data_IF_224631967377
#
_entry.id   IF_224631967377
#
_cell.length_a   1.000
_cell.length_b   1.000
_cell.length_c   1.000
_cell.angle_alpha   90.00
_cell.angle_beta   90.00
_cell.angle_gamma   90.00
#
_symmetry.space_group_name_H-M   'P 1'
#
loop_
_entity.id
_entity.type
_entity.pdbx_description
1 polymer ?
#
# COMPACT_ATOMS: atom_id res chain seq x y z
N UNK A 1 -56.18 65.11 7.09
CA UNK A 1 -56.84 64.30 6.61
C UNK A 1 -55.74 63.64 5.50
N UNK A 2 -55.27 62.56 5.91
CA UNK A 2 -54.76 61.47 5.36
C UNK A 2 -53.37 61.93 4.59
N UNK A 3 -51.83 61.89 5.15
CA UNK A 3 -50.85 60.62 5.49
C UNK A 3 -49.40 60.37 4.23
N UNK A 4 -48.59 61.07 4.94
CA UNK A 4 -47.26 60.44 4.85
C UNK A 4 -46.87 59.06 3.73
N UNK A 5 -46.03 58.81 2.91
CA UNK A 5 -44.44 59.44 3.32
C UNK A 5 -44.11 58.86 1.82
N UNK A 6 -42.49 59.85 1.76
CA UNK A 6 -41.66 59.30 0.98
C UNK A 6 -40.82 60.42 0.85
N UNK A 7 -39.42 60.48 1.55
CA UNK A 7 -38.22 61.10 1.58
C UNK A 7 -36.90 59.62 0.94
N UNK A 8 -36.05 60.09 0.06
CA UNK A 8 -35.08 60.28 0.37
C UNK A 8 -34.78 60.84 -1.31
N UNK A 9 -33.71 61.83 -0.83
CA UNK A 9 -32.35 62.16 -0.52
C UNK A 9 -31.31 62.08 -1.77
N UNK A 10 -30.74 63.30 -2.14
CA UNK A 10 -29.60 62.70 -2.77
C UNK A 10 -28.22 62.07 -1.59
N UNK A 11 -26.97 61.97 -2.69
CA UNK A 11 -25.89 62.24 -2.82
C UNK A 11 -24.72 61.53 -3.08
N UNK A 12 -24.32 61.73 -3.73
CA UNK A 12 -23.15 60.98 -4.95
C UNK A 12 -21.88 61.14 -3.60
N UNK A 13 -21.55 59.72 -3.35
CA UNK A 13 -20.18 59.15 -2.95
C UNK A 13 -19.42 57.95 -3.65
N UNK A 14 -18.23 59.18 -4.08
CA UNK A 14 -17.07 58.04 -4.49
C UNK A 14 -16.69 56.98 -3.26
N UNK A 15 -16.42 56.25 -3.62
CA UNK A 15 -15.66 54.94 -2.74
C UNK A 15 -14.85 53.60 -3.63
N UNK A 16 -13.87 53.96 -3.58
CA UNK A 16 -12.94 52.79 -4.01
C UNK A 16 -12.90 51.91 -3.11
N UNK A 17 -13.13 50.51 -3.23
CA UNK A 17 -12.99 49.42 -2.93
C UNK A 17 -12.79 48.25 -3.68
N UNK A 18 -11.43 48.27 -4.30
CA UNK A 18 -10.74 47.14 -4.31
C UNK A 18 -11.04 46.00 -5.39
N UNK A 19 -10.91 45.89 -6.34
CA UNK A 19 -10.38 44.94 -6.99
C UNK A 19 -9.32 43.75 -5.55
N UNK A 20 -9.65 43.07 -5.14
CA UNK A 20 -8.87 41.67 -4.69
C UNK A 20 -9.28 40.47 -5.49
N UNK A 21 -9.04 41.02 -6.50
CA UNK A 21 -8.34 39.55 -7.29
C UNK A 21 -6.95 39.09 -6.94
N UNK A 22 -6.94 38.70 -5.85
CA UNK A 22 -5.91 37.77 -5.09
C UNK A 22 -5.91 36.74 -5.96
N UNK A 23 -5.24 36.72 -7.10
CA UNK A 23 -4.24 35.55 -7.28
C UNK A 23 -3.90 34.26 -6.46
N UNK A 24 -4.87 33.70 -6.71
CA UNK A 24 -4.06 31.77 -6.72
C UNK A 24 -3.78 31.52 -8.00
N UNK A 25 -2.17 32.27 -7.58
CA UNK A 25 -1.13 31.43 -8.07
C UNK A 25 -0.95 30.52 -6.71
N UNK A 26 -0.54 29.12 -7.22
CA UNK A 26 -0.41 28.08 -8.79
C UNK A 26 -0.35 26.97 -7.73
N UNK A 27 -1.12 25.85 -7.71
CA UNK A 27 -0.69 24.66 -7.35
C UNK A 27 -0.35 23.86 -8.48
N UNK A 28 0.90 23.51 -9.30
CA UNK A 28 1.51 23.16 -10.33
C UNK A 28 0.46 21.59 -10.44
N UNK A 29 -0.74 21.69 -11.02
CA UNK A 29 -1.06 20.71 -11.40
C UNK A 29 -1.16 19.78 -12.74
N UNK A 30 -0.39 19.27 -12.31
CA UNK A 30 -0.40 18.97 -14.82
C UNK A 30 -1.34 18.29 -14.70
N UNK A 31 -2.30 18.43 -15.62
CA UNK A 31 -3.30 17.63 -16.00
C UNK A 31 -2.84 16.46 -16.99
N UNK A 32 -3.29 15.41 -16.52
CA UNK A 32 -2.97 13.96 -17.56
C UNK A 32 -4.23 13.81 -18.67
N UNK A 33 -3.75 13.47 -19.70
CA UNK A 33 -4.41 12.64 -20.65
C UNK A 33 -5.00 11.42 -20.95
N UNK A 34 -6.30 10.76 -21.26
CA UNK A 34 -7.11 9.91 -20.78
C UNK A 34 -5.96 9.16 -22.25
N UNK A 35 -5.59 8.45 -22.63
CA UNK A 35 -5.10 7.47 -23.53
C UNK A 35 -5.67 6.09 -23.75
N UNK A 36 -7.35 5.99 -24.28
CA UNK A 36 -7.79 4.96 -24.29
C UNK A 36 -8.72 5.05 -22.93
N UNK A 37 -8.65 3.72 -22.52
CA UNK A 37 -9.61 3.76 -21.08
C UNK A 37 -8.80 3.48 -19.70
N UNK A 38 -7.12 3.75 -19.83
CA UNK A 38 -6.25 3.59 -18.41
C UNK A 38 -5.81 4.84 -18.22
N UNK A 39 -5.34 5.07 -16.73
CA UNK A 39 -5.24 6.16 -16.79
C UNK A 39 -3.38 7.01 -17.16
N UNK A 40 -3.19 7.91 -17.69
CA UNK A 40 -1.93 8.29 -18.12
C UNK A 40 -1.75 9.35 -16.55
N UNK A 41 -0.09 9.03 -15.62
CA UNK A 41 0.19 9.58 -14.72
C UNK A 41 1.52 10.17 -14.68
N UNK A 42 1.93 11.68 -14.95
CA UNK A 42 2.97 12.39 -15.06
C UNK A 42 3.63 12.74 -13.58
N UNK A 43 4.58 11.15 -13.30
CA UNK A 43 5.34 10.99 -12.29
C UNK A 43 6.61 12.13 -11.99
N UNK A 44 7.36 12.00 -13.15
CA UNK A 44 8.56 12.53 -13.33
C UNK A 44 8.58 14.28 -13.44
N UNK A 45 7.00 14.49 -13.94
CA UNK A 45 6.66 15.73 -13.81
C UNK A 45 6.45 17.06 -12.41
N UNK A 46 6.04 15.86 -11.28
CA UNK A 46 5.62 16.14 -10.24
C UNK A 46 6.63 15.87 -8.90
N UNK A 47 7.59 14.84 -9.07
CA UNK A 47 8.48 14.18 -7.99
C UNK A 47 8.89 15.09 -7.20
N UNK A 48 10.09 16.59 -7.99
CA UNK A 48 10.64 16.91 -7.37
C UNK A 48 9.42 19.08 -7.23
N UNK A 49 8.37 18.49 -7.07
CA UNK A 49 7.72 19.49 -6.64
C UNK A 49 7.42 19.63 -4.79
N UNK A 50 7.11 20.57 -4.41
CA UNK A 50 6.66 20.71 -2.78
C UNK A 50 5.36 20.13 -2.61
N UNK A 51 5.24 19.32 -1.47
CA UNK A 51 4.03 18.91 -1.14
C UNK A 51 2.80 19.66 -0.64
N UNK A 52 1.81 19.43 -0.63
CA UNK A 52 0.60 19.85 -0.76
C UNK A 52 -0.21 18.94 0.47
N UNK A 53 -0.76 19.88 1.37
CA UNK A 53 -1.37 19.50 2.99
C UNK A 53 -2.65 18.61 2.37
N UNK A 54 -3.00 17.05 2.60
CA UNK A 54 -4.73 17.08 2.76
C UNK A 54 -4.76 16.50 4.48
N UNK A 55 -6.25 16.47 4.20
CA UNK A 55 -6.59 16.38 5.92
C UNK A 55 -7.32 14.95 6.04
N UNK A 56 -7.38 14.21 6.61
CA UNK A 56 -7.66 13.14 6.80
C UNK A 56 -8.88 13.25 6.81
N UNK A 57 -10.02 14.00 7.55
CA UNK A 57 -10.97 14.02 7.35
C UNK A 57 -11.61 14.18 5.98
N UNK A 58 -11.03 14.55 4.69
CA UNK A 58 -10.96 14.36 3.19
C UNK A 58 -10.93 12.94 2.83
N UNK A 59 -10.81 11.81 3.63
CA UNK A 59 -10.86 10.37 3.43
C UNK A 59 -11.92 9.27 4.15
N UNK A 60 -11.97 9.88 5.42
CA UNK A 60 -12.94 9.34 6.23
C UNK A 60 -13.55 10.39 7.23
N UNK A 61 -14.70 9.64 8.14
CA UNK A 61 -15.15 10.21 9.05
C UNK A 61 -14.81 10.19 10.34
N UNK A 62 -13.99 8.86 10.28
CA UNK A 62 -13.52 7.89 11.63
C UNK A 62 -11.95 7.47 11.44
N UNK A 63 -11.29 7.35 12.51
CA UNK A 63 -9.97 6.68 12.94
C UNK A 63 -10.14 5.80 14.00
N UNK A 64 -10.05 4.34 13.00
CA UNK A 64 -9.69 3.25 14.29
C UNK A 64 -8.42 2.82 14.75
N UNK A 65 -7.91 2.83 15.99
CA UNK A 65 -6.54 1.96 16.18
C UNK A 65 -6.74 0.42 16.61
N UNK A 66 -6.05 -0.49 16.32
CA UNK A 66 -6.18 -1.47 16.69
C UNK A 66 -4.38 -2.11 17.34
N UNK A 67 -4.37 -2.15 18.60
CA UNK A 67 -3.20 -2.22 19.17
C UNK A 67 -3.29 -3.96 19.29
N UNK A 68 -1.50 -4.47 18.81
CA UNK A 68 -1.72 -5.45 18.59
C UNK A 68 -1.38 -6.39 19.86
N UNK A 69 -1.89 -7.63 20.21
CA UNK A 69 -1.36 -8.00 21.42
C UNK A 69 0.01 -8.29 21.46
N UNK A 70 0.70 -8.03 22.46
CA UNK A 70 2.65 -8.41 22.63
C UNK A 70 3.02 -9.50 23.67
N UNK A 71 3.49 -10.45 22.86
CA UNK A 71 3.51 -11.94 24.01
C UNK A 71 4.78 -12.15 23.57
N UNK A 72 5.87 -13.02 24.10
CA UNK A 72 6.70 -14.13 23.95
C UNK A 72 6.31 -15.14 22.45
N UNK A 73 5.16 -15.50 22.13
CA UNK A 73 5.05 -16.06 21.07
C UNK A 73 4.76 -15.59 19.98
N UNK A 74 4.40 -14.06 19.54
CA UNK A 74 3.60 -13.59 18.72
C UNK A 74 4.95 -11.71 18.01
N UNK A 75 5.51 -11.58 18.93
CA UNK A 75 6.56 -10.65 18.76
C UNK A 75 6.33 -10.29 17.28
N UNK A 76 6.43 -9.46 16.62
CA UNK A 76 6.60 -9.27 15.35
C UNK A 76 7.76 -8.33 15.27
N UNK A 77 8.33 -8.90 14.02
CA UNK A 77 9.87 -8.22 13.89
C UNK A 77 9.58 -6.65 12.89
N UNK A 78 8.33 -6.80 12.06
CA UNK A 78 7.34 -5.81 11.04
C UNK A 78 6.33 -6.50 10.33
N UNK A 79 5.55 -5.12 9.40
CA UNK A 79 4.88 -6.32 9.21
C UNK A 79 4.53 -6.41 7.70
N UNK A 80 4.98 -7.63 6.97
CA UNK A 80 5.49 -8.30 5.63
C UNK A 80 4.63 -7.67 4.74
N UNK A 81 3.06 -8.44 5.11
CA UNK A 81 1.58 -8.60 4.90
C UNK A 81 1.00 -8.52 5.89
N UNK A 82 -0.56 -8.47 5.05
CA UNK A 82 -1.45 -8.73 6.59
C UNK A 82 -2.78 -8.71 5.30
N UNK A 83 -3.98 -9.11 5.79
CA UNK A 83 -5.63 -9.53 5.61
C UNK A 83 -6.17 -9.18 6.38
N UNK A 84 -7.44 -8.71 6.57
CA UNK A 84 -8.38 -8.53 7.45
C UNK A 84 -9.85 -8.98 7.05
N UNK A 85 -10.53 -9.64 7.72
CA UNK A 85 -11.83 -10.25 7.93
C UNK A 85 -12.71 -9.65 8.20
N UNK A 86 -13.91 -10.10 8.01
CA UNK A 86 -14.82 -9.83 9.43
C UNK A 86 -14.49 -9.71 10.59
N UNK A 87 -13.70 -10.63 10.76
CA UNK A 87 -13.79 -11.45 12.51
C UNK A 87 -12.31 -11.47 12.72
N UNK A 88 -11.65 -11.30 11.87
CA UNK A 88 -10.15 -11.76 12.10
C UNK A 88 -8.79 -10.30 11.35
N UNK A 89 -7.94 -10.60 12.01
CA UNK A 89 -6.62 -9.91 11.52
C UNK A 89 -5.37 -11.01 11.44
N UNK A 90 -4.97 -10.70 10.18
CA UNK A 90 -3.83 -11.96 9.88
C UNK A 90 -2.65 -11.17 9.80
N UNK A 91 -1.38 -11.32 10.19
CA UNK A 91 -0.80 -10.26 10.37
C UNK A 91 0.93 -11.38 9.70
N UNK A 92 1.77 -10.97 8.75
CA UNK A 92 3.26 -12.31 8.52
C UNK A 92 4.09 -11.09 9.11
N UNK A 93 5.34 -11.63 9.33
CA UNK A 93 6.53 -10.87 9.23
C UNK A 93 7.74 -11.89 8.57
N UNK A 94 7.16 -11.79 7.45
CA UNK A 94 7.76 -13.00 6.42
C UNK A 94 8.43 -14.50 6.73
N UNK A 95 8.43 -14.41 8.72
CA UNK A 95 8.85 -15.75 9.21
C UNK A 95 8.31 -16.82 9.48
N UNK A 96 6.45 -15.90 9.84
CA UNK A 96 5.22 -16.45 10.58
C UNK A 96 4.21 -15.91 10.20
N UNK A 97 2.93 -16.67 10.52
CA UNK A 97 1.67 -15.81 10.21
C UNK A 97 0.82 -15.55 11.36
N UNK A 98 0.92 -14.66 11.80
CA UNK A 98 0.24 -14.79 13.10
C UNK A 98 -1.57 -14.28 12.75
N UNK A 99 -2.28 -15.04 13.82
CA UNK A 99 -4.09 -14.81 14.04
C UNK A 99 -4.12 -13.75 15.28
N UNK A 100 -4.70 -13.03 15.02
CA UNK A 100 -5.73 -11.81 15.90
C UNK A 100 -7.13 -12.01 15.67
N UNK A 101 -7.90 -11.52 16.64
CA UNK A 101 -8.79 -10.90 16.65
C UNK A 101 -9.03 -9.47 16.11
N UNK A 102 -10.37 -9.34 15.66
CA UNK A 102 -10.62 -7.69 15.34
C UNK A 102 -10.19 -6.79 16.71
N UNK A 103 -10.07 -6.82 17.61
CA UNK A 103 -9.91 -6.03 18.71
C UNK A 103 -7.75 -6.43 19.02
N UNK A 104 -7.37 -6.87 18.26
CA UNK A 104 -5.84 -6.98 18.41
C UNK A 104 -5.12 -8.23 19.22
N UNK A 105 -6.54 -9.33 19.80
CA UNK A 105 -5.86 -10.09 20.77
C UNK A 105 -5.44 -11.31 19.68
N UNK A 106 -3.91 -11.92 20.42
CA UNK A 106 -3.99 -12.34 19.99
C UNK A 106 -4.64 -14.60 20.22
N UNK A 107 -4.94 -14.87 18.94
CA UNK A 107 -5.41 -16.16 19.14
C UNK A 107 -4.20 -17.01 18.72
N UNK A 108 -2.92 -17.08 17.76
CA UNK A 108 -2.19 -18.34 17.49
C UNK A 108 -1.39 -17.88 16.19
N UNK A 109 -0.18 -18.79 16.09
CA UNK A 109 0.37 -18.79 14.88
C UNK A 109 -0.23 -19.78 14.10
N UNK A 110 -0.29 -20.07 12.90
CA UNK A 110 -0.67 -20.80 11.62
C UNK A 110 0.84 -21.21 10.97
N UNK A 111 0.88 -22.65 10.96
CA UNK A 111 2.54 -23.08 10.44
C UNK A 111 3.26 -22.79 11.72
N UNK A 112 4.20 -23.16 11.38
CA UNK A 112 6.00 -23.07 12.27
C UNK A 112 7.33 -23.76 10.98
N UNK A 113 8.05 -23.02 11.41
CA UNK A 113 9.86 -23.50 10.89
C UNK A 113 10.13 -24.40 11.49
N UNK A 114 10.20 -25.93 10.19
CA UNK A 114 10.36 -26.98 10.59
C UNK A 114 10.55 -27.33 9.17
N UNK A 115 10.64 -29.20 9.12
CA UNK A 115 10.37 -30.19 8.56
C UNK A 115 9.44 -31.39 7.92
N UNK A 116 8.76 -31.07 9.63
CA UNK A 116 7.34 -31.62 9.04
C UNK A 116 6.16 -31.12 8.30
N UNK A 117 4.89 -32.13 7.93
CA UNK A 117 3.53 -32.18 7.56
C UNK A 117 3.30 -30.44 8.49
N UNK A 118 3.27 -29.62 7.68
CA UNK A 118 2.07 -28.08 7.56
C UNK A 118 3.48 -27.04 8.62
N UNK A 119 4.93 -27.61 8.39
CA UNK A 119 5.91 -26.47 8.46
C UNK A 119 6.48 -26.25 7.40
N UNK A 120 7.24 -24.70 7.54
CA UNK A 120 8.20 -24.30 6.16
C UNK A 120 9.24 -24.03 6.84
N UNK A 121 9.70 -23.34 5.90
CA UNK A 121 11.70 -23.22 5.46
C UNK A 121 11.59 -21.92 6.26
N UNK A 122 11.25 -21.25 6.31
CA UNK A 122 10.78 -19.94 7.30
C UNK A 122 11.47 -18.45 6.87
N UNK A 123 10.79 -18.47 5.45
CA UNK A 123 10.72 -17.27 4.38
C UNK A 123 9.03 -17.86 3.67
N UNK A 124 8.24 -16.86 4.01
CA UNK A 124 6.96 -17.32 3.84
C UNK A 124 6.04 -16.26 3.02
N UNK A 125 4.87 -16.65 2.28
CA UNK A 125 4.48 -15.94 1.18
C UNK A 125 2.75 -16.41 2.07
N UNK A 126 1.79 -15.39 2.34
CA UNK A 126 0.32 -15.45 2.51
C UNK A 126 -0.38 -15.44 1.59
N UNK A 127 -1.84 -15.92 1.64
CA UNK A 127 -2.81 -15.74 1.09
C UNK A 127 -4.26 -16.17 1.78
N UNK A 128 -4.92 -15.84 1.83
CA UNK A 128 -6.45 -16.07 2.51
C UNK A 128 -7.74 -16.39 1.46
N UNK A 129 -8.02 -17.27 1.69
CA UNK A 129 -9.65 -17.90 0.58
C UNK A 129 -10.73 -17.35 1.99
N UNK A 130 -11.61 -16.41 1.63
CA UNK A 130 -12.87 -16.16 2.75
C UNK A 130 -13.93 -16.81 2.25
N UNK A 131 -13.94 -17.35 1.21
CA UNK A 131 -14.80 -18.16 0.75
C UNK A 131 -15.07 -19.44 1.16
N UNK A 132 -13.79 -20.49 1.02
CA UNK A 132 -13.67 -21.94 1.57
C UNK A 132 -12.87 -21.91 2.80
N UNK A 133 -12.55 -21.09 3.30
CA UNK A 133 -12.12 -20.85 4.88
C UNK A 133 -10.83 -21.44 5.22
N UNK A 134 -9.94 -21.03 4.09
CA UNK A 134 -8.72 -21.72 3.71
C UNK A 134 -7.42 -20.45 4.00
N UNK A 135 -6.15 -21.08 4.60
CA UNK A 135 -5.23 -20.19 4.15
C UNK A 135 -3.71 -20.96 3.97
N UNK A 136 -3.42 -20.59 2.69
CA UNK A 136 -2.33 -20.67 1.57
C UNK A 136 -0.77 -20.17 2.57
N UNK A 137 0.36 -20.95 3.00
CA UNK A 137 1.28 -20.67 3.15
C UNK A 137 2.30 -21.23 2.09
N UNK A 138 3.35 -20.30 1.58
CA UNK A 138 3.99 -20.57 0.30
C UNK A 138 5.39 -20.48 0.50
N UNK A 139 5.98 -21.09 0.77
CA UNK A 139 7.67 -21.49 0.96
C UNK A 139 8.38 -20.78 -0.29
N UNK A 140 8.58 -19.85 0.24
CA UNK A 140 9.65 -18.70 -0.74
C UNK A 140 11.08 -19.81 -1.10
N UNK A 141 11.15 -20.33 -2.11
CA UNK A 141 12.61 -20.47 -3.07
C UNK A 141 12.20 -22.15 -2.45
N UNK A 142 11.89 -23.14 -2.12
CA UNK A 142 11.34 -24.20 -2.23
C UNK A 142 10.15 -24.48 -2.83
N UNK A 143 9.19 -23.34 -3.03
CA UNK A 143 7.42 -23.81 -4.32
C UNK A 143 6.87 -24.71 -3.75
N UNK A 144 7.24 -25.09 -2.14
CA UNK A 144 5.85 -25.87 -1.12
C UNK A 144 5.22 -24.67 -0.72
N UNK A 145 3.60 -25.05 -0.90
CA UNK A 145 2.35 -24.78 -0.43
C UNK A 145 1.63 -25.76 0.90
N UNK A 146 1.40 -24.94 1.65
CA UNK A 146 0.91 -25.74 2.87
C UNK A 146 -0.90 -24.91 3.21
N UNK A 147 -1.38 -25.69 3.40
CA UNK A 147 -3.03 -25.57 3.45
C UNK A 147 -3.75 -25.78 4.62
N UNK A 148 -4.06 -24.46 4.89
CA UNK A 148 -4.59 -24.58 6.72
C UNK A 148 -6.34 -24.34 6.66
N UNK A 149 -6.78 -24.76 7.40
CA UNK A 149 -7.95 -24.29 7.88
C UNK A 149 -8.14 -22.90 8.46
N UNK A 150 -9.05 -21.83 7.94
CA UNK A 150 -8.83 -20.49 8.46
C UNK A 150 -9.20 -20.52 9.93
N UNK A 151 -10.56 -21.17 10.65
CA UNK A 151 -10.74 -20.78 11.70
C UNK A 151 -9.88 -21.63 12.76
N UNK A 152 -9.44 -23.19 12.83
CA UNK A 152 -8.68 -23.66 13.39
C UNK A 152 -7.41 -23.15 13.49
N UNK A 153 -7.32 -23.19 12.11
CA UNK A 153 -5.31 -23.09 11.69
C UNK A 153 -4.67 -24.49 11.94
N UNK A 154 -5.42 -25.54 11.32
CA UNK A 154 -5.36 -26.48 11.49
C UNK A 154 -4.53 -26.88 9.75
N UNK A 155 -4.12 -27.61 9.88
CA UNK A 155 -3.02 -27.86 8.91
C UNK A 155 -4.28 -29.29 7.78
N UNK A 156 -4.14 -28.78 6.90
CA UNK A 156 -5.09 -30.05 6.04
C UNK A 156 -4.26 -30.85 5.15
N UNK A 157 -3.27 -30.26 4.01
CA UNK A 157 -2.66 -30.52 2.96
C UNK A 157 -1.36 -29.84 2.58
N UNK A 158 -0.74 -30.32 1.70
CA UNK A 158 0.13 -29.28 0.77
C UNK A 158 0.05 -29.79 -0.40
N UNK A 159 0.79 -28.77 -1.32
CA UNK A 159 1.40 -29.29 -2.63
C UNK A 159 2.73 -28.67 -3.23
N UNK A 160 2.95 -28.57 -4.47
CA UNK A 160 3.96 -27.82 -4.77
C UNK A 160 4.12 -27.75 -6.15
N UNK A 161 4.54 -26.06 -6.09
CA UNK A 161 4.75 -25.35 -7.80
C UNK A 161 6.23 -25.52 -8.45
N UNK A 162 6.38 -25.92 -9.43
CA UNK A 162 7.86 -25.78 -10.12
C UNK A 162 8.67 -24.01 -10.78
N UNK A 163 7.78 -23.11 -9.94
CA UNK A 163 8.22 -21.89 -10.06
C UNK A 163 8.28 -21.18 -9.09
N UNK A 164 9.52 -20.05 -9.16
CA UNK A 164 9.09 -19.57 -8.21
C UNK A 164 8.33 -17.88 -8.13
N UNK A 165 7.07 -17.78 -7.08
CA UNK A 165 6.73 -16.81 -7.15
C UNK A 165 6.93 -15.52 -5.99
N UNK A 166 7.28 -14.46 -6.17
CA UNK A 166 7.60 -13.34 -4.99
C UNK A 166 6.08 -12.86 -4.33
N UNK A 167 4.71 -13.46 -4.44
CA UNK A 167 3.33 -12.56 -4.12
C UNK A 167 2.55 -13.91 -4.42
N UNK A 168 1.14 -14.40 -3.55
CA UNK A 168 0.67 -15.14 -4.04
C UNK A 168 -0.72 -14.30 -3.32
N UNK A 169 -2.28 -14.54 -4.28
CA UNK A 169 -3.68 -14.34 -4.27
C UNK A 169 -4.24 -15.07 -4.17
N UNK A 170 -5.57 -15.42 -3.62
CA UNK A 170 -6.55 -15.98 -3.92
C UNK A 170 -7.81 -15.18 -4.47
N UNK A 171 -8.04 -15.53 -6.11
CA UNK A 171 -8.90 -15.09 -6.63
C UNK A 171 -10.52 -15.71 -6.05
N UNK A 172 -11.71 -14.79 -6.51
CA UNK A 172 -12.97 -14.63 -5.93
C UNK A 172 -13.46 -16.09 -6.19
N UNK A 173 -13.20 -16.62 -7.30
CA UNK A 173 -13.18 -18.26 -8.01
C UNK A 173 -12.65 -19.42 -7.41
N UNK A 174 -11.79 -18.83 -6.15
CA UNK A 174 -10.87 -20.13 -5.37
C UNK A 174 -9.70 -20.62 -5.79
N UNK A 175 -8.86 -20.21 -7.46
CA UNK A 175 -8.36 -20.27 -8.07
C UNK A 175 -7.19 -19.28 -6.90
N UNK A 176 -5.92 -19.78 -7.34
CA UNK A 176 -4.99 -19.10 -6.48
C UNK A 176 -3.74 -18.42 -8.02
N UNK A 177 -3.57 -16.88 -7.78
CA UNK A 177 -2.66 -16.22 -8.94
C UNK A 177 -1.06 -16.05 -8.09
N UNK A 178 -0.54 -16.91 -8.61
CA UNK A 178 0.98 -16.90 -8.16
C UNK A 178 1.91 -16.01 -9.61
N UNK A 179 2.42 -14.96 -8.46
CA UNK A 179 3.45 -14.09 -9.28
C UNK A 179 4.41 -13.70 -8.86
N UNK A 180 5.57 -14.31 -10.31
CA UNK A 180 6.57 -14.34 -10.68
C UNK A 180 7.87 -13.29 -10.41
N UNK A 181 8.83 -14.11 -9.40
CA UNK A 181 9.67 -12.57 -9.72
C UNK A 181 10.30 -12.50 -11.30
N UNK A 182 10.81 -10.89 -11.85
CA UNK A 182 11.25 -10.95 -13.05
C UNK A 182 12.43 -12.10 -12.65
N UNK A 183 12.59 -12.84 -13.78
CA UNK A 183 13.82 -13.58 -14.10
C UNK A 183 14.17 -14.12 -15.51
N UNK A 184 15.32 -14.08 -15.86
CA UNK A 184 15.66 -14.89 -17.22
C UNK A 184 14.94 -16.17 -18.01
N UNK A 185 14.69 -16.99 -16.68
CA UNK A 185 14.30 -18.43 -16.86
C UNK A 185 12.72 -18.66 -17.24
N UNK A 186 11.73 -17.40 -16.29
CA UNK A 186 10.41 -17.58 -16.32
C UNK A 186 9.76 -16.53 -17.43
N UNK A 187 9.44 -16.40 -18.29
CA UNK A 187 8.48 -15.48 -19.11
C UNK A 187 6.95 -15.62 -18.90
N UNK A 188 6.78 -16.38 -18.08
CA UNK A 188 5.03 -16.27 -17.31
C UNK A 188 4.98 -15.49 -16.10
N UNK A 189 4.32 -14.25 -15.66
CA UNK A 189 4.70 -13.56 -14.81
C UNK A 189 3.42 -13.58 -14.49
N UNK A 190 2.63 -14.66 -14.44
CA UNK A 190 0.98 -15.02 -13.40
C UNK A 190 1.31 -16.48 -13.34
N UNK A 191 0.89 -16.84 -12.61
CA UNK A 191 0.32 -18.76 -12.56
C UNK A 191 -1.16 -18.34 -11.94
N UNK A 192 -1.67 -19.40 -12.49
CA UNK A 192 -3.24 -19.67 -12.27
C UNK A 192 -2.86 -21.18 -11.73
N UNK A 193 -3.23 -21.50 -10.64
CA UNK A 193 -2.96 -22.63 -10.11
C UNK A 193 -4.49 -23.08 -9.12
N UNK A 194 -5.09 -24.06 -9.25
CA UNK A 194 -6.28 -24.66 -8.05
C UNK A 194 -5.66 -24.79 -7.20
N UNK A 195 -7.06 -25.29 -5.82
CA UNK A 195 -6.11 -25.76 -4.83
C UNK A 195 -5.11 -26.42 -4.44
N UNK A 196 -5.63 -27.64 -5.60
CA UNK A 196 -4.67 -28.93 -5.09
C UNK A 196 -3.44 -28.95 -5.95
N UNK A 197 -2.75 -27.65 -6.83
CA UNK A 197 -1.72 -27.53 -7.20
C UNK A 197 -1.79 -27.85 -8.91
N UNK A 198 -2.80 -27.80 -9.38
CA UNK A 198 -2.93 -28.28 -10.61
C UNK A 198 -2.62 -26.70 -11.67
N UNK A 199 -2.32 -26.53 -12.48
CA UNK A 199 -1.97 -25.42 -13.27
C UNK A 199 -3.23 -25.44 -14.21
N UNK A 200 -3.98 -24.17 -14.10
CA UNK A 200 -4.72 -23.86 -15.01
C UNK A 200 -4.92 -22.77 -16.09
N UNK A 201 -3.74 -22.05 -15.60
CA UNK A 201 -3.47 -21.16 -17.09
C UNK A 201 -2.18 -20.10 -16.84
N UNK A 202 -2.06 -19.50 -17.49
CA UNK A 202 -0.60 -18.63 -17.00
C UNK A 202 -0.97 -17.32 -17.99
N UNK A 203 -0.08 -16.09 -17.83
CA UNK A 203 -0.29 -14.63 -18.50
C UNK A 203 1.69 -14.74 -18.12
N UNK A 204 1.65 -14.41 -19.82
CA UNK A 204 2.84 -14.41 -20.22
C UNK A 204 3.34 -13.00 -20.14
N UNK A 205 4.84 -12.72 -20.36
CA UNK A 205 5.27 -11.25 -20.54
C UNK A 205 6.50 -11.46 -21.43
N UNK A 206 6.73 -11.17 -23.18
CA UNK A 206 7.79 -11.41 -23.64
C UNK A 206 8.72 -10.25 -23.38
N UNK A 207 8.51 -8.90 -22.30
CA UNK A 207 8.93 -8.16 -22.51
C UNK A 207 10.12 -8.38 -21.31
N UNK A 208 9.81 -9.46 -20.21
CA UNK A 208 10.71 -9.76 -19.53
C UNK A 208 12.00 -9.30 -20.37
N UNK A 209 13.17 -8.89 -20.40
CA UNK A 209 14.13 -9.13 -20.52
C UNK A 209 15.11 -9.84 -19.69
N UNK A 210 16.27 -10.42 -20.32
CA UNK A 210 17.23 -10.85 -19.22
C UNK A 210 17.64 -9.73 -18.34
N UNK A 211 17.69 -10.43 -17.17
CA UNK A 211 18.66 -9.44 -16.29
C UNK A 211 19.93 -9.84 -16.47
N UNK A 212 20.62 -8.82 -17.18
CA UNK A 212 22.15 -8.21 -16.85
C UNK A 212 22.46 -7.95 -15.47
N UNK A 213 22.32 -7.42 -14.78
CA UNK A 213 22.27 -7.14 -13.34
C UNK A 213 21.64 -7.77 -12.19
N UNK A 214 22.19 -7.27 -11.13
CA UNK A 214 21.48 -8.01 -9.88
C UNK A 214 20.13 -7.67 -8.94
N UNK A 215 19.27 -6.65 -9.41
CA UNK A 215 18.29 -5.44 -9.66
C UNK A 215 16.93 -6.91 -10.60
N UNK A 216 16.13 -7.45 -9.46
CA UNK A 216 15.00 -8.16 -10.39
C UNK A 216 13.59 -7.44 -9.59
N UNK A 217 12.74 -7.45 -10.67
CA UNK A 217 11.43 -6.08 -10.14
C UNK A 217 10.36 -7.54 -9.75
N UNK A 218 9.61 -7.09 -8.55
CA UNK A 218 8.71 -7.88 -7.58
C UNK A 218 7.09 -7.66 -7.76
N UNK A 219 6.42 -8.08 -7.90
CA UNK A 219 4.66 -7.84 -7.89
C UNK A 219 4.23 -7.33 -6.64
N UNK A 220 3.80 -5.91 -6.88
CA UNK A 220 2.88 -5.22 -5.61
C UNK A 220 1.73 -5.72 -5.93
N UNK A 221 0.58 -6.36 -5.50
CA UNK A 221 -0.70 -6.70 -5.75
C UNK A 221 -1.51 -7.13 -4.55
N UNK A 222 -2.76 -6.11 -4.84
CA UNK A 222 -4.10 -5.99 -4.16
C UNK A 222 -5.34 -6.20 -4.66
N UNK A 223 -6.56 -6.60 -3.86
CA UNK A 223 -7.56 -6.31 -4.34
C UNK A 223 -8.48 -4.70 -4.12
N UNK A 224 -8.93 -4.39 -5.70
CA UNK A 224 -10.27 -3.61 -4.81
C UNK A 224 -11.66 -3.75 -5.56
N UNK A 225 -12.83 -3.46 -5.09
CA UNK A 225 -13.79 -4.19 -5.64
C UNK A 225 -13.77 -5.42 -5.79
N UNK A 226 -12.83 -6.70 -5.49
CA UNK A 226 -13.40 -7.95 -6.03
C UNK A 226 -12.17 -8.17 -7.38
N UNK A 227 -11.68 -6.98 -7.49
CA UNK A 227 -10.62 -7.64 -8.89
C UNK A 227 -9.67 -6.86 -8.56
N UNK A 228 -8.60 -7.52 -9.13
CA UNK A 228 -7.19 -8.17 -9.36
C UNK A 228 -6.19 -6.63 -9.72
N UNK A 229 -5.43 -6.36 -8.68
CA UNK A 229 -4.35 -5.55 -9.96
C UNK A 229 -3.09 -5.69 -9.54
N UNK A 230 -2.10 -5.38 -10.25
CA UNK A 230 -0.49 -5.41 -9.77
C UNK A 230 0.07 -4.63 -10.67
N UNK A 231 1.23 -4.37 -10.26
CA UNK A 231 2.73 -3.90 -11.02
C UNK A 231 3.71 -4.15 -10.35
N UNK A 232 4.85 -4.79 -11.37
CA UNK A 232 6.07 -4.85 -11.03
C UNK A 232 6.77 -3.55 -10.75
N UNK A 233 8.08 -3.72 -9.49
CA UNK A 233 8.62 -2.51 -8.78
C UNK A 233 9.53 -2.38 -9.94
N UNK A 234 9.74 -1.21 -10.49
CA UNK A 234 10.56 -0.51 -11.72
C UNK A 234 9.88 -0.43 -12.62
N UNK A 235 8.32 -1.32 -13.44
CA UNK A 235 8.15 -0.65 -14.27
C UNK A 235 7.14 0.23 -13.97
N UNK A 236 6.12 0.82 -14.93
CA UNK A 236 5.51 1.73 -15.35
C UNK A 236 3.76 1.77 -15.88
N UNK A 237 3.51 0.09 -15.72
CA UNK A 237 2.28 0.15 -15.91
C UNK A 237 1.78 -0.54 -14.93
N UNK A 238 0.04 -0.43 -13.91
CA UNK A 238 -0.29 -1.03 -13.34
C UNK A 238 -1.37 -1.65 -13.87
N UNK A 239 -1.51 -3.29 -13.83
CA UNK A 239 -1.78 -3.87 -14.68
C UNK A 239 -3.88 -4.72 -14.00
N UNK A 240 -4.79 -4.47 -14.11
CA UNK A 240 -5.88 -5.28 -14.03
C UNK A 240 -6.05 -6.62 -14.53
N UNK A 241 -6.16 -7.79 -13.50
CA UNK A 241 -6.33 -9.06 -14.56
C UNK A 241 -8.38 -9.26 -14.00
N UNK A 242 -8.96 -9.31 -15.19
CA UNK A 242 -10.37 -9.71 -14.92
C UNK A 242 -10.94 -10.73 -14.14
N UNK A 243 -12.01 -11.53 -14.20
CA UNK A 243 -12.46 -12.26 -13.90
C UNK A 243 -12.23 -13.45 -14.83
N UNK A 244 -12.10 -13.15 -16.16
CA UNK A 244 -11.89 -14.44 -17.18
C UNK A 244 -9.96 -14.53 -17.45
N UNK A 245 -9.44 -14.36 -15.97
CA UNK A 245 -7.43 -13.83 -16.62
C UNK A 245 -7.51 -12.86 -17.81
N UNK A 246 -7.73 -12.19 -18.02
CA UNK A 246 -7.53 -10.81 -18.81
C UNK A 246 -6.82 -10.39 -18.08
N UNK A 247 -5.50 -9.94 -18.91
CA UNK A 247 -4.42 -8.65 -18.27
C UNK A 247 -4.72 -7.51 -19.28
N UNK A 248 -5.35 -6.37 -18.88
CA UNK A 248 -5.34 -5.35 -19.29
C UNK A 248 -4.57 -4.09 -18.32
N UNK A 249 -4.23 -3.25 -19.18
CA UNK A 249 -3.16 -1.68 -18.26
C UNK A 249 -4.42 -1.12 -17.64
N UNK A 250 -4.48 -0.43 -16.22
CA UNK A 250 -5.48 0.35 -15.56
C UNK A 250 -4.78 1.80 -16.12
N UNK A 251 -3.37 1.76 -15.04
CA UNK A 251 -2.68 2.91 -15.34
C UNK A 251 -1.23 2.98 -15.60
N UNK A 252 -0.56 4.47 -16.28
CA UNK A 252 0.41 4.43 -17.33
C UNK A 252 1.45 5.68 -16.55
N UNK A 253 2.41 5.08 -15.81
CA UNK A 253 2.88 6.06 -14.96
C UNK A 253 4.36 6.60 -16.03
N UNK A 254 4.73 7.79 -16.56
CA UNK A 254 5.93 8.49 -17.13
C UNK A 254 6.76 9.08 -16.07
N UNK A 255 7.70 7.64 -15.82
CA UNK A 255 8.40 7.84 -15.34
C UNK A 255 10.24 8.44 -15.28
N UNK A 256 10.28 8.52 -16.71
CA UNK A 256 11.14 9.28 -17.34
C UNK A 256 12.68 8.80 -17.20
N UNK A 257 13.08 7.29 -16.57
CA UNK A 257 14.48 7.45 -16.32
C UNK A 257 15.12 6.81 -17.87
N UNK A 258 16.28 7.11 -17.24
CA UNK A 258 17.25 6.91 -18.61
C UNK A 258 17.77 5.67 -18.62
N UNK A 259 18.04 4.79 -17.30
CA UNK A 259 18.46 3.96 -17.39
C UNK A 259 17.73 2.45 -16.79
N UNK A 260 18.02 1.94 -17.47
CA UNK A 260 17.26 0.33 -17.03
C UNK A 260 17.36 0.06 -15.71
N UNK A 261 16.53 -0.98 -14.78
CA UNK A 261 16.76 -1.94 -13.53
C UNK A 261 17.69 -2.95 -14.34
N UNK A 262 17.44 -3.32 -15.29
CA UNK A 262 18.20 -4.78 -15.57
C UNK A 262 19.07 -4.76 -15.58
N UNK A 263 19.93 -3.54 -15.92
CA UNK A 263 21.31 -3.64 -16.10
C UNK A 263 22.11 -3.16 -15.12
N UNK A 264 21.45 -3.09 -13.56
CA UNK A 264 22.00 -2.49 -11.90
C UNK A 264 22.57 -3.40 -11.49
N UNK A 265 24.07 -3.09 -11.18
CA UNK A 265 24.71 -3.79 -10.27
C UNK A 265 24.90 -3.36 -8.67
N UNK A 266 24.00 -3.60 -7.91
CA UNK A 266 24.42 -3.02 -6.78
C UNK A 266 25.43 -4.03 -5.90
N UNK A 267 26.32 -3.43 -4.99
CA UNK A 267 27.14 -4.11 -4.01
C UNK A 267 27.87 -3.18 -3.32
N UNK A 268 27.98 -4.18 -1.90
CA UNK A 268 27.74 -3.59 -1.07
C UNK A 268 29.04 -2.28 -0.90
N UNK A 269 28.77 -1.44 -1.57
CA UNK A 269 29.92 -0.62 -1.54
C UNK A 269 28.79 0.61 -1.41
N UNK A 270 28.98 1.76 -0.46
CA UNK A 270 27.95 3.24 -0.31
C UNK A 270 28.66 4.06 -1.98
N UNK A 271 29.66 4.20 -2.45
CA UNK A 271 29.81 5.17 -3.26
C UNK A 271 30.05 4.21 -4.72
N UNK A 272 29.48 2.81 -4.71
CA UNK A 272 29.69 2.08 -6.33
C UNK A 272 28.14 2.27 -6.85
N UNK A 273 27.95 2.29 -7.96
CA UNK A 273 26.28 2.13 -8.23
C UNK A 273 25.13 2.72 -7.86
N UNK A 274 25.37 4.06 -7.38
CA UNK A 274 24.02 4.68 -7.21
C UNK A 274 23.64 5.33 -8.43
N UNK A 275 22.18 5.31 -8.44
CA UNK A 275 21.37 5.84 -9.39
C UNK A 275 20.52 6.76 -8.66
N UNK A 276 20.75 7.98 -8.87
CA UNK A 276 20.13 9.46 -8.16
C UNK A 276 18.89 9.76 -8.80
N UNK A 277 18.82 9.77 -10.07
CA UNK A 277 17.73 9.99 -10.68
C UNK A 277 16.58 8.87 -11.06
N UNK A 278 16.62 7.39 -10.72
CA UNK A 278 16.40 6.62 -11.21
C UNK A 278 14.51 6.72 -10.05
N UNK A 279 13.80 6.57 -10.70
CA UNK A 279 12.21 7.00 -9.97
C UNK A 279 11.93 5.76 -10.01
N UNK A 280 11.14 4.74 -8.84
CA UNK A 280 10.37 4.13 -8.96
C UNK A 280 9.25 3.78 -8.05
N UNK A 281 7.80 3.34 -7.95
CA UNK A 281 6.75 3.12 -7.04
C UNK A 281 6.54 1.75 -6.69
N UNK A 282 7.34 1.43 -5.66
CA UNK A 282 7.47 0.40 -4.83
C UNK A 282 6.30 -0.55 -4.49
N UNK A 283 4.75 0.78 -4.29
CA UNK A 283 4.07 0.60 -4.38
C UNK A 283 2.73 1.73 -4.26
N UNK A 284 1.26 0.95 -4.75
CA UNK A 284 0.19 1.94 -5.37
C UNK A 284 -0.90 1.27 -4.94
N UNK A 285 -1.77 2.03 -4.63
CA UNK A 285 -3.80 1.34 -4.13
C UNK A 285 -4.32 2.53 -4.78
N UNK A 286 -5.19 1.83 -5.40
CA UNK A 286 -6.54 2.91 -5.37
C UNK A 286 -7.77 2.63 -4.49
N UNK A 287 -8.50 3.41 -4.12
CA UNK A 287 -9.57 3.56 -3.82
C UNK A 287 -10.51 4.62 -3.48
N UNK A 288 -11.71 5.27 -3.43
CA UNK A 288 -12.44 6.26 -2.76
C UNK A 288 -12.07 7.51 -3.57
N UNK A 289 -11.89 7.11 -4.83
CA UNK A 289 -11.92 8.64 -5.85
C UNK A 289 -9.96 8.77 -6.19
N UNK A 290 -9.11 8.26 -5.33
CA UNK A 290 -8.03 8.72 -5.27
C UNK A 290 -7.05 7.39 -5.82
N UNK A 291 -5.27 7.94 -6.41
CA UNK A 291 -4.57 6.39 -6.14
C UNK A 291 -3.50 7.38 -5.53
N UNK A 292 -3.41 6.37 -4.16
CA UNK A 292 -1.70 6.14 -3.38
C UNK A 292 -0.61 5.82 -3.98
N UNK A 293 -0.01 6.24 -4.15
CA UNK A 293 1.69 5.83 -4.69
C UNK A 293 2.68 6.03 -3.61
N UNK A 294 3.49 6.02 -2.91
CA UNK A 294 4.91 5.78 -2.29
C UNK A 294 5.88 5.65 -3.76
N UNK A 295 6.06 6.02 -3.83
CA UNK A 295 7.35 6.40 -4.50
C UNK A 295 8.45 6.75 -4.11
N UNK A 296 9.83 6.01 -4.73
CA UNK A 296 11.57 6.34 -4.58
C UNK A 296 11.90 7.13 -5.63
N UNK A 297 12.81 7.84 -5.37
CA UNK A 297 14.02 8.55 -6.14
C UNK A 297 15.57 8.19 -5.63
N UNK A 298 16.29 7.97 -6.59
CA UNK A 298 17.35 7.05 -6.54
C UNK A 298 17.08 5.73 -6.19
N UNK A 299 18.52 5.20 -6.64
CA UNK A 299 18.58 3.83 -6.23
C UNK A 299 20.07 3.19 -6.47
N UNK A 300 20.31 2.51 -5.35
CA UNK A 300 21.51 2.14 -4.79
C UNK A 300 22.12 1.49 -3.73
N UNK A 301 22.89 0.93 -3.07
CA UNK A 301 23.16 0.77 -1.69
C UNK A 301 24.07 1.72 -0.97
N UNK A 302 22.81 1.99 -0.25
CA UNK A 302 23.84 3.01 0.86
C UNK A 302 22.49 2.76 2.45
N UNK A 303 22.42 1.72 2.72
CA UNK A 303 21.18 1.97 3.61
C UNK A 303 20.14 2.71 3.96
N UNK A 304 19.89 3.72 5.14
CA UNK A 304 18.83 4.11 5.37
C UNK A 304 18.96 5.66 4.62
N UNK A 305 19.91 6.32 4.48
CA UNK A 305 20.63 7.16 3.73
C UNK A 305 20.44 7.82 2.49
N UNK A 306 19.88 6.32 1.89
CA UNK A 306 19.46 6.62 0.04
C UNK A 306 18.15 5.99 -0.72
N UNK A 307 16.99 6.48 0.78
CA UNK A 307 15.72 6.13 0.31
C UNK A 307 15.15 7.47 0.72
N UNK A 308 15.21 8.37 -0.38
CA UNK A 308 14.36 9.77 -1.17
C UNK A 308 12.99 8.97 -0.92
N UNK A 309 12.02 8.44 0.24
CA UNK A 309 10.97 7.98 -0.55
C UNK A 309 10.01 9.64 0.11
N UNK A 310 8.49 9.34 -1.32
CA UNK A 310 7.94 10.36 -1.26
C UNK A 310 6.26 9.75 -1.26
N UNK A 311 5.55 10.27 -1.07
CA UNK A 311 4.17 10.18 -1.06
C UNK A 311 3.69 11.30 -2.27
N UNK A 312 3.07 10.28 -3.37
CA UNK A 312 2.06 11.28 -4.73
C UNK A 312 0.59 10.58 -4.57
N UNK A 313 -0.82 11.51 -4.56
CA UNK A 313 -1.88 11.33 -4.28
C UNK A 313 -2.06 11.93 -6.21
N UNK A 314 -2.86 10.49 -6.46
CA UNK A 314 -3.62 11.26 -7.85
C UNK A 314 -5.14 11.50 -7.31
N UNK A 315 -5.46 12.42 -7.42
CA UNK A 315 -7.14 12.58 -7.74
C UNK A 315 -7.51 12.42 -8.97
N UNK A 316 -8.73 11.00 -9.16
CA UNK A 316 -9.28 10.89 -10.53
C UNK A 316 -9.97 11.40 -10.60
N UNK A 317 -11.16 12.26 -10.00
CA UNK A 317 -12.13 13.24 -10.41
C UNK A 317 -12.06 13.94 -10.80
N UNK A 318 -10.79 15.11 -10.28
CA UNK A 318 -10.62 16.02 -10.93
C UNK A 318 -9.17 15.93 -12.06
N UNK A 319 -8.25 15.17 -11.99
CA UNK A 319 -7.34 15.05 -12.94
C UNK A 319 -5.91 15.30 -12.45
N UNK A 320 -5.99 15.54 -11.01
CA UNK A 320 -4.87 16.42 -10.40
C UNK A 320 -3.98 15.45 -9.34
N UNK A 321 -2.62 15.91 -9.96
CA UNK A 321 -1.55 15.03 -9.60
C UNK A 321 -0.65 15.79 -8.56
N UNK A 322 -0.33 15.34 -6.85
CA UNK A 322 -0.24 15.93 -5.79
C UNK A 322 1.23 15.01 -5.38
N UNK A 323 2.47 15.82 -5.28
CA UNK A 323 3.24 15.62 -3.80
C UNK A 323 2.44 15.85 -2.48
N UNK A 324 2.47 14.99 -1.30
CA UNK A 324 2.72 15.28 0.04
C UNK A 324 3.14 14.89 0.78
N UNK A 325 3.31 14.73 2.34
CA UNK A 325 3.19 14.41 2.88
C UNK A 325 2.43 13.04 3.59
N UNK A 326 1.57 13.14 3.22
CA UNK A 326 1.04 12.09 3.82
C UNK A 326 -1.07 12.98 4.30
N UNK A 327 -1.38 12.14 4.72
CA UNK A 327 -2.95 12.65 5.50
C UNK A 327 -2.93 12.99 6.91
N UNK A 328 -3.04 14.66 7.14
CA UNK A 328 -2.75 15.69 8.38
C UNK A 328 -3.95 14.90 9.23
N UNK A 329 -3.74 14.35 10.23
CA UNK A 329 -4.57 13.72 11.26
C UNK A 329 -5.35 14.73 12.01
N UNK A 330 -6.88 15.51 11.70
CA UNK A 330 -7.10 16.29 11.66
C UNK A 330 -8.67 15.65 12.71
N UNK A 331 -9.08 14.03 12.96
CA UNK A 331 -9.91 13.96 13.09
C UNK A 331 -9.73 13.79 14.98
N UNK A 332 -8.79 13.34 15.50
CA UNK A 332 -8.15 12.96 16.58
C UNK A 332 -6.86 13.54 17.41
N UNK A 333 -6.29 14.06 16.15
CA UNK A 333 -4.79 14.73 16.36
C UNK A 333 -3.53 13.99 16.67
N UNK A 334 -4.08 12.53 16.29
CA UNK A 334 -3.11 11.68 16.15
C UNK A 334 -1.59 11.92 14.53
N UNK A 335 -0.99 10.99 14.31
CA UNK A 335 0.27 10.71 13.33
C UNK A 335 -0.72 10.96 12.01
N UNK A 336 0.37 11.38 11.18
CA UNK A 336 -0.07 11.53 10.08
C UNK A 336 -0.18 9.97 9.19
N UNK A 337 -1.51 10.07 8.35
CA UNK A 337 -1.46 8.83 7.93
C UNK A 337 -1.42 8.86 6.36
N UNK A 338 -1.11 7.37 5.94
CA UNK A 338 -0.89 6.47 4.85
C UNK A 338 -0.75 5.34 4.58
N UNK A 339 -1.82 5.04 3.02
CA UNK A 339 -2.63 3.96 3.25
C UNK A 339 -1.55 3.09 2.85
N UNK A 340 -0.59 1.50 3.59
CA UNK A 340 0.00 0.92 3.07
C UNK A 340 -0.70 -0.49 3.13
N UNK A 341 -2.05 -0.46 3.15
CA UNK A 341 -3.01 -1.78 2.72
C UNK A 341 -4.50 -1.01 2.14
N UNK A 342 -4.98 -1.75 1.04
CA UNK A 342 -6.29 -1.69 1.10
C UNK A 342 -6.95 -3.16 0.97
N UNK A 343 -7.95 -3.01 1.70
CA UNK A 343 -8.65 -4.36 1.64
C UNK A 343 -10.18 -4.17 2.50
N UNK A 344 -11.23 -4.68 1.89
CA UNK A 344 -12.85 -4.66 1.71
C UNK A 344 -13.25 -3.37 1.91
N UNK A 345 -12.76 -2.23 1.26
CA UNK A 345 -12.70 -0.84 1.28
C UNK A 345 -12.40 -0.08 2.48
N UNK A 346 -10.96 -0.43 3.30
CA UNK A 346 -10.55 -0.26 4.21
C UNK A 346 -9.47 0.04 3.47
N UNK A 347 -8.97 1.45 4.13
CA UNK A 347 -7.51 1.88 4.13
C UNK A 347 -6.83 1.75 5.45
N UNK A 348 -6.03 1.39 4.97
CA UNK A 348 -4.99 0.28 6.34
C UNK A 348 -3.32 1.47 6.58
N UNK A 349 -3.01 1.61 7.47
CA UNK A 349 -1.49 1.90 7.75
C UNK A 349 -1.43 1.24 9.29
N UNK A 350 -0.17 1.11 9.53
CA UNK A 350 0.17 1.05 10.87
C UNK A 350 1.44 1.67 11.36
N UNK A 351 1.66 2.39 12.85
CA UNK A 351 2.41 2.55 13.48
C UNK A 351 3.47 2.07 14.27
N UNK A 352 4.37 2.12 14.84
CA UNK A 352 5.61 1.26 15.84
C UNK A 352 4.88 2.44 16.95
N UNK A 353 4.78 1.61 18.13
CA UNK A 353 4.25 2.13 19.50
C UNK A 353 5.08 3.28 19.96
N UNK A 354 6.83 3.06 19.65
CA UNK A 354 7.86 3.87 20.22
C UNK A 354 7.58 5.39 19.20
N UNK A 355 7.00 4.86 18.30
CA UNK A 355 6.46 6.33 16.95
C UNK A 355 5.13 7.06 17.90
N UNK A 356 4.48 6.44 18.20
CA UNK A 356 3.27 7.10 18.42
C UNK A 356 3.18 8.07 19.91
N UNK A 357 4.03 6.94 20.61
CA UNK A 357 4.18 7.96 21.98
C UNK A 357 5.41 9.06 22.21
N UNK A 358 6.36 8.91 21.34
CA UNK A 358 7.25 9.85 20.80
C UNK A 358 6.52 11.64 20.16
N UNK A 359 5.65 10.63 19.41
CA UNK A 359 4.57 11.88 18.68
C UNK A 359 3.79 12.61 20.00
N UNK A 360 3.19 12.01 20.60
CA UNK A 360 2.58 12.41 21.28
C UNK A 360 3.07 13.39 22.34
N UNK A 361 4.79 12.84 23.02
CA UNK A 361 5.12 13.79 23.91
C UNK A 361 5.67 14.98 23.01
N UNK A 362 6.04 15.29 22.12
CA UNK A 362 6.28 16.25 21.53
C UNK A 362 4.98 17.48 21.16
N UNK A 363 3.54 16.79 20.81
CA UNK A 363 2.99 17.57 20.20
C UNK A 363 1.90 17.93 21.64
N UNK A 364 2.01 17.06 22.56
CA UNK A 364 0.34 17.36 23.56
C UNK A 364 0.44 18.36 23.94
N UNK A 365 1.44 19.56 23.99
CA UNK A 365 1.47 20.94 24.36
C UNK A 365 1.04 21.56 22.97
N UNK A 366 0.69 21.16 22.05
CA UNK A 366 0.76 22.27 20.71
C UNK A 366 -0.33 21.39 20.10
N UNK A 367 -0.86 19.96 19.99
CA UNK A 367 -1.82 20.06 19.34
C UNK A 367 -3.00 19.56 20.45
N UNK A 368 -4.55 19.50 19.84
CA UNK A 368 -5.33 19.22 20.55
C UNK A 368 -5.70 17.37 20.01
N UNK A 369 -5.06 16.50 21.05
CA UNK A 369 -5.46 15.10 20.97
C UNK A 369 -6.95 14.89 21.31
N UNK A 370 -7.70 13.42 20.93
CA UNK A 370 -8.87 13.09 21.58
C UNK A 370 -8.42 12.45 22.86
N UNK A 371 -9.36 12.27 23.75
CA UNK A 371 -9.16 11.18 24.75
C UNK A 371 -9.14 10.00 24.51
N UNK A 372 -9.71 9.73 23.78
CA UNK A 372 -9.35 8.18 23.36
C UNK A 372 -8.09 7.93 22.88
N UNK A 373 -7.79 8.84 22.21
CA UNK A 373 -6.28 8.28 21.40
C UNK A 373 -4.64 8.83 22.54
N UNK A 374 -5.33 9.77 24.16
CA UNK A 374 -4.07 10.05 25.19
C UNK A 374 -4.58 8.49 25.65
N UNK A 375 -6.08 7.82 25.78
CA UNK A 375 -5.78 6.66 26.89
C UNK A 375 -5.46 5.34 25.76
N UNK A 376 -5.07 5.59 24.34
CA UNK A 376 -4.79 4.74 23.59
C UNK A 376 -3.07 4.41 24.10
N UNK A 377 -2.52 6.02 24.10
CA UNK A 377 -0.67 6.25 23.73
C UNK A 377 -0.63 5.42 25.48
N UNK A 378 -1.46 5.79 26.32
CA UNK A 378 -1.06 5.92 27.55
C UNK A 378 -1.40 4.03 28.20
N UNK A 379 -1.95 3.55 26.99
CA UNK A 379 -1.51 1.95 27.41
C UNK A 379 -0.63 0.96 26.77
N UNK A 380 0.45 1.91 25.70
CA UNK A 380 1.62 1.12 25.01
C UNK A 380 2.64 1.38 25.60
N UNK A 381 3.29 0.26 25.35
CA UNK A 381 4.77 0.13 25.60
C UNK A 381 5.68 0.36 24.32
N UNK A 382 6.57 1.00 24.33
CA UNK A 382 7.58 1.25 23.31
C UNK A 382 8.31 0.30 22.46
N UNK A 383 7.84 -1.07 23.17
CA UNK A 383 8.91 -2.15 22.64
C UNK A 383 7.12 -3.69 22.29
N UNK A 384 6.10 -2.97 22.18
CA UNK A 384 4.21 -3.37 21.85
C UNK A 384 4.65 -3.94 20.22
N UNK A 385 4.25 -4.44 20.39
CA UNK A 385 4.01 -5.19 18.33
C UNK A 385 3.23 -3.66 17.87
N UNK A 386 3.10 -3.51 16.41
CA UNK A 386 2.58 -2.72 15.75
C UNK A 386 0.88 -2.45 15.79
N UNK A 387 1.10 -1.18 16.27
CA UNK A 387 -0.92 -0.55 16.45
C UNK A 387 -1.47 -0.41 14.60
N UNK A 388 -2.17 -1.10 14.43
CA UNK A 388 -3.24 -0.82 13.10
C UNK A 388 -3.74 0.27 13.29
N UNK A 389 -3.78 1.05 12.09
CA UNK A 389 -4.43 2.60 12.06
C UNK A 389 -5.62 2.09 10.43
N UNK A 390 -7.35 2.20 11.15
CA UNK A 390 -7.87 1.47 10.28
C UNK A 390 -8.76 2.85 9.72
N UNK A 391 -9.30 2.77 8.32
CA UNK A 391 -10.02 4.12 7.49
C UNK A 391 -11.08 3.43 7.05
N UNK A 392 -12.62 3.65 7.48
CA UNK A 392 -13.49 3.05 6.62
C UNK A 392 -13.83 4.32 5.16
#
# INVERSE_FOLDING_TARGET
>A
MKKELSNSGYVLVVLCCIVFALSSCGLNSNSSKKSGDAYEIDVRSVVNMNTADFYLSELSDGIQYVPLETGPLNLLRFISWLDITKDYIFVSDLRGLYHFDRSGRFIREIGRIGNGPGEHNGRIRCAIDKNNKEVFIYSFGTGGVNVYDLETGSFKHSFSVDFLAHSLVVLPGGSIAFFTMETEFDINEVYFIDRHGEKLAAISNHLRTKIRGNVSGNASVYFNGGELYYMYNYRDTLYHINNDLYRSPFALFTLGNQESHHDFIILPNPEANYYPNFISIPKILHGNGYMFATLQKGFGDGGVHNQDQRKMLYKKTSDELFMTNGFVNDIDGGMTFWPKWFRDDLLIDHYQPYEIIDYYYETKGIMKHSDAFIEMVNKLNENDNPVLVLLN
#
